data_IF_915211450852
#
_entry.id   IF_915211450852
#
_cell.length_a   1.000
_cell.length_b   1.000
_cell.length_c   1.000
_cell.angle_alpha   90.00
_cell.angle_beta   90.00
_cell.angle_gamma   90.00
#
_symmetry.space_group_name_H-M   'P 1'
#
loop_
_entity.id
_entity.type
_entity.pdbx_description
1 polymer ?
#
# COMPACT_ATOMS: atom_id res chain seq x y z
N UNK A 1 -14.35 -38.65 -6.42
CA UNK A 1 -13.21 -37.75 -5.43
C UNK A 1 -13.10 -36.58 -6.13
N UNK A 2 -12.95 -35.07 -5.33
CA UNK A 2 -12.94 -34.09 -5.80
C UNK A 2 -11.54 -34.35 -6.78
N UNK A 3 -12.17 -32.97 -8.50
CA UNK A 3 -11.10 -33.15 -9.28
C UNK A 3 -10.12 -32.04 -8.90
N UNK A 4 -8.78 -32.49 -8.95
CA UNK A 4 -7.46 -31.34 -8.37
C UNK A 4 -8.15 -29.75 -8.75
N UNK A 5 -7.53 -28.61 -8.16
CA UNK A 5 -8.26 -27.77 -8.39
C UNK A 5 -7.24 -27.48 -9.10
N UNK A 6 -7.24 -26.86 -10.59
CA UNK A 6 -6.61 -26.11 -11.72
C UNK A 6 -5.80 -24.74 -11.92
N UNK A 7 -4.39 -25.16 -11.22
CA UNK A 7 -3.80 -23.91 -10.50
C UNK A 7 -4.01 -22.72 -11.89
N UNK A 8 -4.18 -23.40 -13.23
CA UNK A 8 -4.01 -22.26 -14.11
C UNK A 8 -5.24 -21.75 -14.27
N UNK A 9 -5.81 -22.26 -13.97
CA UNK A 9 -7.65 -21.55 -14.17
C UNK A 9 -7.86 -20.36 -12.98
N UNK A 10 -7.29 -21.05 -12.06
CA UNK A 10 -7.53 -19.83 -10.63
C UNK A 10 -6.39 -18.64 -11.26
N UNK A 11 -4.78 -19.03 -11.55
CA UNK A 11 -4.64 -17.62 -12.05
C UNK A 11 -5.22 -17.16 -13.07
N UNK A 12 -5.88 -17.34 -14.06
CA UNK A 12 -7.00 -16.61 -14.77
C UNK A 12 -7.94 -15.63 -14.60
N UNK A 13 -8.63 -16.97 -13.92
CA UNK A 13 -9.72 -16.02 -12.58
C UNK A 13 -9.34 -14.85 -12.00
N UNK A 14 -8.04 -14.99 -10.79
CA UNK A 14 -7.45 -13.93 -10.43
C UNK A 14 -7.22 -13.02 -11.67
N UNK A 15 -6.21 -12.60 -12.28
CA UNK A 15 -6.41 -11.95 -13.64
C UNK A 15 -7.23 -11.35 -13.88
N UNK A 16 -8.54 -12.26 -14.39
CA UNK A 16 -9.43 -11.01 -14.84
C UNK A 16 -10.25 -10.53 -13.65
N UNK A 17 -10.29 -11.51 -12.18
CA UNK A 17 -11.08 -10.10 -11.47
C UNK A 17 -9.97 -9.18 -10.97
N UNK A 18 -9.11 -8.62 -11.39
CA UNK A 18 -8.34 -7.81 -11.15
C UNK A 18 -8.81 -6.66 -12.01
N UNK A 19 -9.01 -6.50 -13.34
CA UNK A 19 -9.61 -5.93 -14.23
C UNK A 19 -10.70 -5.38 -14.10
N UNK A 20 -11.92 -6.18 -13.22
CA UNK A 20 -13.37 -5.90 -13.45
C UNK A 20 -13.21 -5.36 -11.55
N UNK A 21 -12.16 -5.46 -10.67
CA UNK A 21 -12.15 -4.74 -9.22
C UNK A 21 -11.36 -3.13 -9.77
N UNK A 22 -10.53 -3.12 -10.55
CA UNK A 22 -10.06 -1.86 -11.08
C UNK A 22 -10.80 -0.89 -11.86
N UNK A 23 -12.53 -1.19 -11.94
CA UNK A 23 -13.47 -1.05 -12.60
C UNK A 23 -14.83 -0.45 -11.93
N UNK A 24 -14.96 -1.80 -11.14
CA UNK A 24 -15.83 -1.11 -10.26
C UNK A 24 -15.82 -0.99 -8.85
N UNK A 25 -14.35 -0.99 -8.34
CA UNK A 25 -14.06 -1.07 -6.95
C UNK A 25 -14.46 -2.30 -6.52
N UNK A 26 -14.25 -2.60 -4.86
CA UNK A 26 -14.42 -3.34 -3.92
C UNK A 26 -15.99 -3.67 -3.04
N UNK A 27 -16.24 -2.70 -2.71
CA UNK A 27 -17.31 -2.38 -2.16
C UNK A 27 -18.99 -2.70 -2.93
N UNK A 28 -18.72 -2.41 -3.89
CA UNK A 28 -20.09 -2.77 -4.93
C UNK A 28 -19.88 -3.69 -5.37
N UNK A 29 -18.73 -4.10 -5.64
CA UNK A 29 -18.68 -5.66 -6.04
C UNK A 29 -18.86 -6.79 -5.32
N UNK A 30 -20.44 -7.54 -5.80
CA UNK A 30 -20.66 -8.57 -4.81
C UNK A 30 -19.89 -9.79 -6.06
N UNK A 31 -19.34 -11.27 -5.19
CA UNK A 31 -19.17 -12.68 -5.93
C UNK A 31 -20.34 -12.92 -7.10
N UNK A 32 -21.18 -12.23 -7.01
CA UNK A 32 -22.30 -12.92 -7.60
C UNK A 32 -22.21 -11.65 -9.67
N UNK A 33 -21.70 -10.64 -9.33
CA UNK A 33 -21.93 -9.97 -10.22
C UNK A 33 -20.24 -9.91 -10.50
N UNK A 34 -19.35 -10.38 -9.64
CA UNK A 34 -17.95 -10.45 -10.81
C UNK A 34 -18.46 -11.78 -11.36
N UNK A 35 -18.52 -12.53 -10.56
CA UNK A 35 -18.82 -14.47 -11.64
C UNK A 35 -19.56 -13.73 -13.11
N UNK A 36 -20.39 -12.98 -13.10
CA UNK A 36 -21.40 -12.61 -14.51
C UNK A 36 -19.95 -12.25 -15.28
N UNK A 37 -19.72 -10.94 -14.70
CA UNK A 37 -18.53 -10.38 -15.76
C UNK A 37 -17.51 -11.17 -15.91
N UNK A 38 -16.80 -12.14 -14.90
CA UNK A 38 -16.32 -13.25 -15.76
C UNK A 38 -16.42 -14.65 -16.26
N UNK A 39 -17.53 -14.39 -16.94
CA UNK A 39 -18.40 -15.38 -17.58
C UNK A 39 -18.37 -16.75 -17.01
N UNK A 40 -18.66 -16.77 -15.46
CA UNK A 40 -18.41 -18.13 -14.72
C UNK A 40 -19.65 -17.99 -13.75
N UNK A 41 -19.77 -18.94 -12.92
CA UNK A 41 -20.42 -18.92 -11.52
C UNK A 41 -20.25 -18.91 -10.08
N UNK A 42 -20.96 -18.21 -9.71
CA UNK A 42 -20.68 -18.02 -8.28
C UNK A 42 -20.00 -19.04 -7.58
N UNK A 43 -21.00 -20.49 -7.92
CA UNK A 43 -20.02 -21.35 -7.17
C UNK A 43 -19.09 -21.54 -8.17
N UNK A 44 -18.79 -21.76 -9.31
CA UNK A 44 -17.50 -21.65 -9.36
C UNK A 44 -16.25 -20.77 -8.56
N UNK A 45 -16.93 -19.89 -8.68
CA UNK A 45 -15.67 -18.89 -7.76
C UNK A 45 -15.41 -19.33 -5.90
N UNK A 46 -16.61 -19.80 -5.62
CA UNK A 46 -16.51 -20.08 -4.41
C UNK A 46 -15.69 -21.86 -4.36
N UNK A 47 -15.97 -22.26 -5.59
CA UNK A 47 -14.94 -23.37 -5.32
C UNK A 47 -13.49 -23.17 -5.30
N UNK A 48 -13.46 -22.22 -5.96
CA UNK A 48 -11.67 -21.90 -6.32
C UNK A 48 -11.01 -20.89 -4.81
N UNK A 49 -11.88 -20.16 -4.62
CA UNK A 49 -11.19 -18.68 -3.52
C UNK A 49 -12.21 -18.81 -1.88
N UNK A 50 -13.10 -19.90 -2.03
CA UNK A 50 -14.17 -19.85 -0.73
C UNK A 50 -15.14 -18.79 -0.66
N UNK A 51 -14.54 -17.52 -0.68
CA UNK A 51 -14.96 -16.33 -0.39
C UNK A 51 -14.90 -14.91 -1.21
N UNK A 52 -15.12 -14.05 -1.20
CA UNK A 52 -15.23 -12.99 -2.14
C UNK A 52 -14.12 -12.60 -1.77
N UNK A 53 -13.83 -12.18 -0.28
CA UNK A 53 -13.16 -11.29 0.32
C UNK A 53 -11.39 -12.31 -0.01
N UNK A 54 -11.38 -14.01 0.27
CA UNK A 54 -10.13 -13.88 -0.32
C UNK A 54 -10.15 -14.30 -1.89
N UNK A 55 -10.95 -13.83 -3.16
CA UNK A 55 -10.45 -13.65 -4.39
C UNK A 55 -9.99 -12.26 -4.57
N UNK A 56 -10.63 -11.08 -3.33
CA UNK A 56 -9.66 -10.18 -3.77
C UNK A 56 -8.49 -10.17 -2.84
N UNK A 57 -8.09 -11.05 -1.95
CA UNK A 57 -6.55 -10.70 -1.00
C UNK A 57 -5.89 -11.59 -2.11
N UNK A 58 -5.78 -12.45 -2.94
CA UNK A 58 -5.52 -13.28 -4.25
C UNK A 58 -4.80 -12.04 -4.93
N UNK A 59 -5.64 -11.11 -5.65
CA UNK A 59 -5.67 -11.00 -6.62
C UNK A 59 -4.60 -9.16 -6.00
N UNK A 60 -5.12 -8.81 -4.82
CA UNK A 60 -3.93 -7.77 -4.32
C UNK A 60 -2.53 -8.40 -3.83
N UNK A 61 -2.64 -9.44 -3.49
CA UNK A 61 -1.58 -10.09 -2.80
C UNK A 61 -0.37 -10.45 -4.52
N UNK A 62 -1.03 -10.59 -5.76
CA UNK A 62 -0.30 -10.76 -6.74
C UNK A 62 0.27 -9.33 -7.38
N UNK A 63 -1.26 -8.50 -7.13
CA UNK A 63 -0.29 -6.94 -7.59
C UNK A 63 0.37 -6.08 -6.33
N UNK A 64 0.69 -6.83 -5.37
CA UNK A 64 1.54 -6.40 -4.51
C UNK A 64 3.20 -6.72 -4.29
N UNK A 65 3.01 -8.13 -4.69
CA UNK A 65 4.54 -9.11 -5.17
C UNK A 65 5.28 -8.11 -6.47
N UNK A 66 4.17 -7.56 -7.79
CA UNK A 66 4.62 -7.46 -8.63
C UNK A 66 4.99 -5.53 -8.44
N UNK A 67 4.45 -5.35 -7.43
CA UNK A 67 4.59 -3.69 -7.50
C UNK A 67 5.67 -3.13 -6.50
N UNK A 68 5.39 -4.19 -5.45
CA UNK A 68 6.27 -3.67 -4.39
C UNK A 68 7.48 -4.89 -4.00
N UNK A 69 8.58 -4.23 -4.12
CA UNK A 69 9.97 -5.50 -3.87
C UNK A 69 9.60 -5.57 -2.64
N UNK A 70 10.52 -6.76 -2.48
CA UNK A 70 10.95 -7.25 -0.88
C UNK A 70 12.35 -6.03 -0.21
N UNK A 71 12.16 -6.10 0.60
CA UNK A 71 13.09 -4.57 1.51
C UNK A 71 14.95 -4.87 1.08
N UNK A 72 15.18 -6.19 0.93
CA UNK A 72 16.61 -6.37 0.75
C UNK A 72 16.80 -6.00 -1.43
N UNK A 73 15.91 -5.94 -1.93
CA UNK A 73 15.68 -6.23 -3.32
C UNK A 73 15.08 -4.33 -3.75
N UNK A 74 14.93 -3.19 -3.01
CA UNK A 74 14.78 -2.30 -3.37
C UNK A 74 15.60 -1.35 -3.64
N UNK A 75 15.74 -0.71 -4.45
CA UNK A 75 16.38 0.31 -5.30
C UNK A 75 16.39 1.35 -4.59
N UNK A 76 18.08 1.77 -4.06
CA UNK A 76 18.58 2.53 -2.77
C UNK A 76 18.70 4.19 -3.29
N UNK A 77 18.38 5.16 -3.44
CA UNK A 77 18.56 6.36 -4.00
C UNK A 77 19.81 7.01 -3.81
N UNK A 78 20.28 7.39 -4.85
CA UNK A 78 21.69 7.54 -4.86
C UNK A 78 22.07 9.57 -4.67
N UNK A 79 21.28 10.17 -4.48
CA UNK A 79 21.00 11.32 -3.58
C UNK A 79 19.73 11.99 -2.99
N UNK A 80 19.67 13.00 -2.68
CA UNK A 80 18.19 13.56 -1.86
C UNK A 80 17.43 13.81 -3.61
N UNK A 81 18.40 14.88 -4.20
CA UNK A 81 17.65 14.60 -5.23
C UNK A 81 16.88 13.88 -6.44
N UNK A 82 17.40 13.01 -5.95
CA UNK A 82 16.86 11.64 -7.07
C UNK A 82 15.61 11.01 -6.48
N UNK A 83 16.18 10.94 -4.76
CA UNK A 83 15.02 10.42 -4.36
C UNK A 83 13.27 11.49 -4.23
N UNK A 84 13.88 12.70 -4.07
CA UNK A 84 12.53 13.71 -4.60
C UNK A 84 12.22 13.19 -5.47
N UNK A 85 12.99 13.46 -6.92
CA UNK A 85 11.90 12.88 -7.78
C UNK A 85 11.26 11.87 -8.16
N UNK A 86 11.76 10.68 -7.46
CA UNK A 86 11.18 9.50 -7.51
C UNK A 86 9.91 9.38 -6.33
N UNK A 87 9.96 10.18 -5.25
CA UNK A 87 8.68 10.49 -4.67
C UNK A 87 7.38 11.19 -5.63
N UNK A 88 8.29 12.36 -6.57
CA UNK A 88 7.14 12.87 -7.30
C UNK A 88 6.59 11.91 -8.54
N UNK A 89 7.46 11.03 -8.72
CA UNK A 89 7.24 10.07 -10.31
C UNK A 89 6.07 9.40 -9.66
N UNK A 90 6.08 8.90 -8.27
CA UNK A 90 5.18 7.54 -7.44
C UNK A 90 3.93 8.14 -7.50
N UNK A 91 4.03 9.51 -6.80
CA UNK A 91 2.82 10.36 -6.73
C UNK A 91 2.01 10.47 -8.18
N UNK A 92 2.90 11.07 -8.87
CA UNK A 92 2.33 10.67 -10.14
C UNK A 92 1.16 9.32 -10.90
N UNK A 93 2.19 8.56 -10.65
CA UNK A 93 1.64 7.21 -10.74
C UNK A 93 0.55 6.51 -9.96
N UNK A 94 0.52 7.10 -8.21
CA UNK A 94 -0.79 6.68 -7.95
C UNK A 94 -1.83 7.28 -8.00
N UNK A 95 -1.50 8.74 -8.83
CA UNK A 95 -2.83 9.49 -8.63
C UNK A 95 -3.34 9.59 -9.77
N UNK A 96 -2.33 9.70 -11.18
CA UNK A 96 -3.22 10.01 -12.81
C UNK A 96 -2.37 8.77 -13.33
N UNK A 97 -1.34 8.10 -13.55
CA UNK A 97 -0.49 7.32 -14.00
C UNK A 97 -1.17 5.99 -13.77
N UNK A 98 -0.25 4.95 -13.82
CA UNK A 98 -0.87 3.06 -14.54
C UNK A 98 -1.40 2.90 -12.80
N UNK A 99 -1.08 3.27 -11.52
CA UNK A 99 -1.44 2.58 -10.43
C UNK A 99 -2.63 3.44 -9.79
N UNK A 100 -3.27 4.29 -10.44
CA UNK A 100 -4.39 5.25 -9.60
C UNK A 100 -5.44 4.23 -9.70
N UNK A 101 -5.97 3.65 -10.48
CA UNK A 101 -7.16 2.42 -10.13
C UNK A 101 -6.76 1.56 -9.66
N UNK A 102 -5.55 0.75 -8.90
CA UNK A 102 -5.43 -0.36 -7.94
C UNK A 102 -5.33 0.54 -7.27
N UNK A 103 -4.54 1.67 -6.42
CA UNK A 103 -4.76 2.36 -5.48
C UNK A 103 -5.82 2.41 -4.69
N UNK A 104 -6.86 3.07 -5.26
CA UNK A 104 -7.85 2.94 -5.13
C UNK A 104 -9.17 2.30 -4.27
N UNK A 105 -8.54 0.79 -5.14
CA UNK A 105 -9.38 -0.49 -4.49
C UNK A 105 -8.35 -0.88 -3.25
N UNK A 106 -6.99 -0.80 -2.95
CA UNK A 106 -6.03 -0.84 -2.08
C UNK A 106 -6.90 -0.02 -0.76
N UNK A 107 -7.19 1.23 -1.12
CA UNK A 107 -7.58 2.13 -0.43
C UNK A 107 -8.94 1.71 0.51
N UNK A 108 -9.75 0.94 -0.11
CA UNK A 108 -11.08 1.04 -0.01
C UNK A 108 -10.81 -0.71 1.15
N UNK A 109 -9.78 -2.07 0.58
CA UNK A 109 -8.97 -2.49 1.75
C UNK A 109 -8.65 -1.95 2.78
N UNK A 110 -7.87 -0.90 2.86
CA UNK A 110 -7.26 -0.94 4.00
C UNK A 110 -8.21 -0.02 5.18
N UNK A 111 -9.52 0.44 4.73
CA UNK A 111 -10.65 0.96 5.42
C UNK A 111 -11.12 0.04 5.51
N UNK A 112 -11.79 -1.04 5.30
CA UNK A 112 -12.01 -2.56 5.14
C UNK A 112 -11.34 -3.60 6.16
N UNK A 113 -10.44 -2.84 6.11
CA UNK A 113 -9.07 -4.04 7.19
C UNK A 113 -9.41 -2.81 9.09
N UNK A 114 -10.06 -1.77 8.78
CA UNK A 114 -10.26 -1.50 10.04
C UNK A 114 -11.60 -2.08 11.01
N UNK A 115 -12.25 -3.05 10.24
CA UNK A 115 -12.97 -3.34 10.95
C UNK A 115 -12.40 -4.81 12.01
N UNK A 116 -13.25 -5.09 13.08
CA UNK A 116 -12.95 -5.59 14.11
C UNK A 116 -12.40 -6.79 13.79
N UNK A 117 -13.27 -7.83 12.83
CA UNK A 117 -13.11 -9.86 12.34
C UNK A 117 -12.88 -9.26 11.05
N UNK A 118 -11.92 -7.95 10.21
CA UNK A 118 -11.80 -8.02 8.94
C UNK A 118 -10.95 -9.03 8.65
N UNK A 119 -11.05 -9.50 7.05
CA UNK A 119 -10.48 -10.87 6.62
C UNK A 119 -8.88 -10.15 5.81
N UNK A 120 -8.98 -8.90 6.14
CA UNK A 120 -8.34 -7.90 5.56
C UNK A 120 -7.11 -7.77 6.29
N UNK A 121 -7.00 -7.39 7.20
CA UNK A 121 -6.18 -7.17 9.09
C UNK A 121 -5.15 -7.45 8.22
N UNK A 122 -4.68 -8.49 8.34
CA UNK A 122 -3.13 -9.61 8.23
C UNK A 122 -2.69 -8.62 6.69
N UNK A 123 -3.21 -8.80 5.29
CA UNK A 123 -2.75 -7.99 4.29
C UNK A 123 -1.69 -6.88 4.60
N UNK A 124 -2.91 -6.27 5.12
CA UNK A 124 -2.88 -4.72 5.47
C UNK A 124 -1.77 -4.04 6.21
N UNK A 125 -1.65 -5.28 7.45
CA UNK A 125 -0.53 -4.88 8.34
C UNK A 125 0.85 -5.38 7.63
N UNK A 126 1.11 -6.41 6.79
CA UNK A 126 2.16 -6.97 6.05
C UNK A 126 2.77 -5.82 4.95
N UNK A 127 1.42 -5.11 4.06
CA UNK A 127 1.93 -4.25 3.49
C UNK A 127 2.29 -3.30 3.74
N UNK A 128 1.54 -2.55 5.03
CA UNK A 128 1.94 -0.91 5.17
C UNK A 128 3.65 -0.91 6.20
N UNK A 129 3.62 -2.38 6.53
CA UNK A 129 4.72 -2.89 6.83
C UNK A 129 5.95 -2.59 6.17
N UNK A 130 5.88 -3.97 5.25
CA UNK A 130 6.81 -3.68 4.32
C UNK A 130 7.05 -2.28 3.23
N UNK A 131 5.87 -1.41 3.11
CA UNK A 131 5.89 0.04 2.55
C UNK A 131 7.04 0.88 3.42
N UNK A 132 6.94 0.81 4.67
CA UNK A 132 7.19 1.02 6.00
C UNK A 132 8.93 1.04 5.80
N UNK A 133 9.09 -0.12 5.69
CA UNK A 133 11.00 -0.59 5.76
C UNK A 133 11.22 -0.18 4.85
N UNK A 134 10.54 -0.55 3.32
CA UNK A 134 11.35 -0.02 2.09
C UNK A 134 11.18 1.85 2.22
N UNK A 135 10.44 2.47 2.74
CA UNK A 135 10.24 3.83 2.62
C UNK A 135 11.66 3.85 3.82
N UNK A 136 12.02 3.39 4.92
CA UNK A 136 13.26 3.06 5.83
C UNK A 136 14.69 3.39 5.22
N UNK A 137 14.77 2.16 4.72
CA UNK A 137 15.75 1.82 3.55
C UNK A 137 16.04 2.87 2.72
N UNK A 138 15.51 3.50 2.41
CA UNK A 138 15.79 4.78 1.09
C UNK A 138 15.88 5.61 2.20
N UNK A 139 15.81 6.24 3.15
CA UNK A 139 16.05 7.43 3.92
C UNK A 139 17.40 6.90 4.51
N UNK A 140 17.77 5.74 5.05
CA UNK A 140 19.41 5.43 5.76
C UNK A 140 19.78 5.48 4.55
N UNK A 141 19.79 5.45 3.46
CA UNK A 141 20.55 5.01 2.47
C UNK A 141 21.16 6.31 2.01
N UNK A 142 20.31 7.51 2.22
CA UNK A 142 20.43 9.11 2.28
C UNK A 142 21.27 9.46 3.26
N UNK A 143 21.78 8.80 4.44
CA UNK A 143 22.49 8.77 5.69
C UNK A 143 21.76 9.57 6.90
N UNK A 144 20.31 9.34 6.60
CA UNK A 144 19.70 9.63 8.11
C UNK A 144 19.85 8.61 8.82
N UNK A 145 19.74 9.10 10.11
CA UNK A 145 19.66 8.48 11.31
C UNK A 145 18.96 7.23 11.45
N UNK A 146 18.71 6.17 11.77
CA UNK A 146 17.67 5.00 11.84
C UNK A 146 16.30 5.42 12.31
N UNK A 147 16.18 6.00 13.47
CA UNK A 147 15.04 6.36 14.65
C UNK A 147 14.86 7.58 13.73
N UNK A 148 15.16 8.23 12.91
CA UNK A 148 14.59 9.72 12.05
C UNK A 148 13.99 8.94 10.95
N UNK A 149 14.76 8.06 10.12
CA UNK A 149 14.43 7.33 9.17
C UNK A 149 13.08 6.56 9.17
N UNK A 150 13.39 5.72 10.35
CA UNK A 150 12.11 4.80 11.26
C UNK A 150 10.38 5.99 11.18
N UNK A 151 10.93 7.38 11.63
CA UNK A 151 9.79 7.95 12.50
C UNK A 151 9.36 8.64 11.21
N UNK A 152 9.92 9.06 10.43
CA UNK A 152 9.71 9.89 9.24
C UNK A 152 8.53 8.63 8.03
N UNK A 153 9.22 7.73 7.88
CA UNK A 153 8.54 6.48 6.70
C UNK A 153 7.47 5.93 7.70
N UNK A 154 6.96 6.06 8.87
CA UNK A 154 5.80 5.80 9.88
C UNK A 154 4.90 6.99 9.06
N UNK A 155 5.14 8.41 9.24
CA UNK A 155 4.47 9.38 9.56
C UNK A 155 4.33 9.64 7.56
N UNK A 156 5.31 9.47 7.25
CA UNK A 156 5.23 9.54 5.50
C UNK A 156 4.21 8.53 4.93
N UNK A 157 3.84 7.70 5.38
CA UNK A 157 3.23 6.44 4.71
C UNK A 157 1.73 6.83 5.50
N UNK A 158 1.14 7.48 6.36
CA UNK A 158 0.50 8.04 6.60
C UNK A 158 -0.63 8.96 6.14
N UNK A 159 0.46 10.00 5.84
CA UNK A 159 0.76 11.37 5.49
C UNK A 159 0.18 11.18 3.88
N UNK A 160 0.74 10.33 3.34
CA UNK A 160 0.43 9.23 1.67
C UNK A 160 -0.87 8.87 1.40
N UNK A 161 -1.18 7.70 2.60
CA UNK A 161 -2.33 7.48 2.50
C UNK A 161 -3.61 8.89 2.65
N UNK A 162 -3.60 9.98 3.72
CA UNK A 162 -4.78 10.81 3.38
C UNK A 162 -4.46 12.03 2.11
N UNK A 163 -3.52 11.67 1.70
CA UNK A 163 -3.12 12.65 0.56
C UNK A 163 -3.91 12.00 -0.64
N UNK A 164 -3.40 11.06 -0.76
CA UNK A 164 -4.55 9.86 -1.84
C UNK A 164 -5.71 10.06 -1.72
N UNK A 165 -6.76 9.77 -0.33
CA UNK A 165 -7.59 9.87 -0.04
C UNK A 165 -8.28 11.18 -0.57
N UNK A 166 -7.78 12.23 -0.08
CA UNK A 166 -7.83 13.81 -0.03
C UNK A 166 -8.17 14.31 -2.09
N UNK A 167 -7.28 13.66 -2.41
CA UNK A 167 -6.64 13.72 -3.98
C UNK A 167 -8.25 13.09 -4.79
N UNK A 168 -8.86 11.78 -4.72
CA UNK A 168 -10.02 11.32 -5.01
C UNK A 168 -10.93 11.74 -4.82
N UNK A 169 -10.93 12.53 -3.32
CA UNK A 169 -12.64 12.96 -3.02
C UNK A 169 -12.84 14.51 -3.31
N UNK A 170 -11.71 15.32 -3.40
CA UNK A 170 -11.85 16.76 -3.55
C UNK A 170 -12.20 17.07 -4.84
N UNK A 171 -13.28 17.92 -5.09
CA UNK A 171 -13.93 18.61 -6.32
C UNK A 171 -12.66 19.00 -7.32
N UNK A 172 -11.35 19.56 -6.72
CA UNK A 172 -9.83 20.25 -7.30
C UNK A 172 -9.26 19.56 -6.49
N UNK A 173 -8.66 18.37 -7.12
CA UNK A 173 -7.09 17.84 -6.30
C UNK A 173 -5.84 19.04 -6.42
N UNK A 174 -6.03 19.65 -6.98
CA UNK A 174 -4.26 20.84 -7.62
C UNK A 174 -4.00 21.16 -6.38
N UNK A 175 -4.56 21.78 -5.12
CA UNK A 175 -4.09 21.84 -3.93
C UNK A 175 -3.10 20.58 -2.73
N UNK A 176 -3.36 19.39 -3.68
CA UNK A 176 -2.97 18.07 -2.60
C UNK A 176 -1.61 18.09 -3.37
N UNK A 177 -1.45 18.52 -4.90
CA UNK A 177 0.31 18.33 -5.06
C UNK A 177 0.90 19.16 -4.26
N UNK A 178 0.34 20.62 -3.91
CA UNK A 178 1.33 21.45 -3.75
C UNK A 178 1.18 20.77 -2.13
N UNK A 179 0.47 20.10 -1.49
CA UNK A 179 0.43 19.92 0.04
C UNK A 179 1.53 18.62 0.23
N UNK A 180 1.67 17.84 -0.89
CA UNK A 180 2.48 16.74 -1.40
C UNK A 180 3.59 17.03 -1.33
N UNK A 181 3.72 18.21 -2.28
CA UNK A 181 5.15 18.53 -2.84
C UNK A 181 6.19 19.39 -0.95
N UNK A 182 5.12 20.07 -0.47
CA UNK A 182 5.24 20.69 0.97
C UNK A 182 6.38 19.71 2.09
N UNK A 183 5.19 18.84 2.12
CA UNK A 183 5.61 17.14 2.68
C UNK A 183 6.71 16.71 2.21
N UNK A 184 7.12 16.52 1.49
CA UNK A 184 8.64 15.78 0.60
C UNK A 184 9.60 17.05 0.98
N UNK A 185 9.31 17.86 1.07
CA UNK A 185 10.59 19.05 1.17
C UNK A 185 10.92 19.37 2.78
N UNK A 186 9.78 19.71 3.13
CA UNK A 186 9.93 20.33 4.45
C UNK A 186 9.62 19.45 5.61
N UNK A 187 9.29 17.97 5.58
CA UNK A 187 9.15 17.07 6.49
C UNK A 187 10.05 16.02 6.09
N UNK A 188 9.74 15.11 4.78
CA UNK A 188 10.54 13.95 4.51
C UNK A 188 11.97 13.97 4.34
N UNK A 189 12.58 14.87 3.78
CA UNK A 189 13.85 15.25 3.18
C UNK A 189 14.17 16.37 4.15
N UNK A 190 13.52 17.28 4.70
CA UNK A 190 14.10 18.34 5.83
C UNK A 190 15.34 17.47 6.31
N UNK A 191 16.48 18.77 6.51
CA UNK A 191 17.64 18.13 7.35
C UNK A 191 17.29 17.78 8.62
N UNK A 192 17.98 16.64 9.08
CA UNK A 192 17.79 16.40 10.59
C UNK A 192 18.84 16.95 11.43
N UNK A 193 18.61 17.16 13.03
CA UNK A 193 19.76 17.17 13.72
C UNK A 193 19.73 16.24 15.36
N UNK A 194 20.96 16.56 15.82
CA UNK A 194 21.15 15.56 16.49
C UNK A 194 20.09 16.41 18.21
N UNK A 195 19.46 17.42 17.90
CA UNK A 195 18.79 17.71 19.24
C UNK A 195 17.42 16.71 18.97
N UNK A 196 17.32 16.22 17.99
CA UNK A 196 15.85 15.51 17.85
C UNK A 196 16.02 13.92 18.20
N UNK A 197 17.00 13.73 18.62
CA UNK A 197 17.31 12.52 19.45
C UNK A 197 16.03 11.99 21.00
N UNK A 198 15.22 11.08 20.63
CA UNK A 198 14.21 10.81 21.69
C UNK A 198 15.65 10.75 22.93
N UNK A 199 15.53 11.34 24.18
CA UNK A 199 16.07 11.02 25.44
C UNK A 199 15.97 9.63 25.51
N UNK A 200 17.12 9.07 25.74
CA UNK A 200 17.48 7.64 25.95
C UNK A 200 17.06 7.99 27.47
N UNK A 201 15.59 6.85 27.76
CA UNK A 201 14.48 6.84 28.75
C UNK A 201 15.67 6.14 29.44
N UNK A 202 16.55 6.70 30.92
CA UNK A 202 17.24 6.13 31.56
C UNK A 202 16.74 5.44 32.16
N UNK A 203 16.90 3.76 32.03
CA UNK A 203 16.81 2.81 33.03
C UNK A 203 17.27 3.53 34.36
N UNK A 204 15.63 3.78 35.22
CA UNK A 204 15.85 4.29 36.63
C UNK A 204 16.42 2.76 36.91
N UNK A 205 17.72 3.16 37.53
CA UNK A 205 18.33 2.01 38.65
C UNK A 205 17.16 1.62 39.30
N UNK A 206 16.92 0.13 39.19
CA UNK A 206 16.14 -0.55 40.60
C UNK A 206 17.47 -0.64 41.84
N UNK A 207 16.09 -0.15 42.66
CA UNK A 207 16.38 -0.13 44.32
C UNK A 207 18.31 1.12 44.69
N UNK A 208 18.02 1.90 45.55
CA UNK A 208 17.03 1.31 47.10
C UNK A 208 16.95 2.63 48.14
#
# INVERSE_FOLDING_TARGET
MPRPVDHAKRQDLVAAASVVLARTGVIDTSLRSLAAELGTSARMLVYYFGSKEQLILEVLNRQQRAAIPETDEVELPVSLVAHRNWCFEDWHACTRGDRSDTLRIVLQVFGAACGRDSAYRAYTWSTLSLLTRNSQARLEALGFPAYVAETRSRIALAAFQGFIIEYFTADDPSYVDGSFARFVDEFLLAPWTPADQPALREELPAGH
#
